data_IF_291355994199
#
_entry.id   IF_291355994199
#
_cell.length_a   1.000
_cell.length_b   1.000
_cell.length_c   1.000
_cell.angle_alpha   90.00
_cell.angle_beta   90.00
_cell.angle_gamma   90.00
#
_symmetry.space_group_name_H-M   'P 1'
#
loop_
_entity.id
_entity.type
_entity.pdbx_description
1 polymer ?
#
# COMPACT_ATOMS: atom_id res chain seq x y z
N UNK A 1 18.29 34.28 54.67
CA UNK A 1 17.71 33.59 53.77
C UNK A 1 18.19 32.75 52.34
N UNK A 2 18.87 31.87 52.45
CA UNK A 2 20.10 31.77 51.13
C UNK A 2 19.69 29.75 51.02
N UNK A 3 18.47 30.25 49.78
CA UNK A 3 18.10 29.26 48.83
C UNK A 3 19.51 28.43 48.55
N UNK A 4 20.02 27.46 48.51
CA UNK A 4 21.11 26.82 48.23
C UNK A 4 20.41 25.48 47.26
N UNK A 5 19.97 26.06 46.29
CA UNK A 5 19.65 24.73 45.68
C UNK A 5 20.86 24.01 44.98
N UNK A 6 21.49 23.00 46.16
CA UNK A 6 21.75 21.85 45.25
C UNK A 6 20.85 21.21 44.53
N UNK A 7 20.77 21.12 43.27
CA UNK A 7 20.05 20.66 42.05
C UNK A 7 20.48 19.25 42.56
N UNK A 8 19.89 17.90 42.86
CA UNK A 8 20.45 16.95 43.25
C UNK A 8 21.15 16.08 41.90
N UNK A 9 22.53 15.62 42.28
CA UNK A 9 22.96 15.12 41.03
C UNK A 9 22.08 14.13 40.18
N UNK A 10 21.26 13.55 40.76
CA UNK A 10 20.47 12.62 40.17
C UNK A 10 19.26 13.14 39.01
N UNK A 11 19.03 14.73 39.15
CA UNK A 11 17.90 15.27 38.36
C UNK A 11 18.78 15.81 37.42
N UNK A 12 20.09 15.88 37.36
CA UNK A 12 21.13 16.20 36.33
C UNK A 12 21.00 15.47 35.04
N UNK A 13 20.99 14.05 35.75
CA UNK A 13 20.87 13.45 34.40
C UNK A 13 19.74 12.93 33.28
N UNK A 14 19.82 13.08 32.50
CA UNK A 14 19.23 13.12 31.29
C UNK A 14 19.33 12.21 30.19
N UNK A 15 18.27 11.66 29.51
CA UNK A 15 18.45 11.44 28.31
C UNK A 15 18.62 12.15 27.05
N UNK A 16 19.68 11.84 26.45
CA UNK A 16 20.64 12.29 25.49
C UNK A 16 20.31 11.35 23.70
N UNK A 17 20.42 10.23 24.11
CA UNK A 17 20.17 9.43 23.02
C UNK A 17 19.36 8.17 22.82
N UNK A 18 17.98 8.48 23.32
CA UNK A 18 16.84 7.63 23.42
C UNK A 18 16.50 6.69 22.45
N UNK A 19 17.26 7.30 20.95
CA UNK A 19 16.77 5.98 19.78
C UNK A 19 17.84 4.80 19.89
N UNK A 20 18.72 4.63 20.59
CA UNK A 20 20.31 3.67 21.10
C UNK A 20 19.41 3.01 21.98
N UNK A 21 17.83 2.91 22.37
CA UNK A 21 17.59 1.84 23.22
C UNK A 21 17.73 0.56 23.09
N UNK A 22 17.56 0.20 22.02
CA UNK A 22 17.79 -1.01 21.12
C UNK A 22 18.90 -1.74 20.52
N UNK A 23 20.11 -0.69 20.34
CA UNK A 23 21.61 -0.94 20.06
C UNK A 23 22.12 -0.92 21.09
N UNK A 24 22.80 -1.91 22.03
CA UNK A 24 23.57 -1.65 22.90
C UNK A 24 24.85 -1.64 22.36
N UNK A 25 25.98 -1.39 23.06
CA UNK A 25 27.15 -1.25 22.45
C UNK A 25 28.42 -1.86 23.74
N UNK A 26 29.30 -3.00 22.84
CA UNK A 26 30.05 -3.94 24.10
C UNK A 26 30.65 -2.24 24.62
N UNK A 27 31.83 -3.09 24.94
CA UNK A 27 32.97 -1.96 26.06
C UNK A 27 33.96 -1.46 24.45
N UNK A 28 34.00 -2.10 23.52
CA UNK A 28 34.55 -1.82 22.04
C UNK A 28 33.96 -0.64 21.18
N UNK A 29 32.80 -0.46 22.01
CA UNK A 29 31.54 0.79 20.60
C UNK A 29 31.10 -0.03 19.68
N UNK A 30 30.88 -1.40 19.54
CA UNK A 30 31.01 -2.49 18.16
C UNK A 30 28.97 -2.28 19.29
N UNK A 31 28.21 -2.67 18.03
CA UNK A 31 26.90 -2.61 18.63
C UNK A 31 26.85 -4.56 18.31
N UNK A 32 25.99 -4.60 20.02
CA UNK A 32 25.61 -6.24 20.17
C UNK A 32 24.34 -6.69 19.66
N UNK A 33 23.56 -7.67 19.77
CA UNK A 33 22.97 -7.71 19.54
C UNK A 33 21.76 -8.23 20.93
N UNK A 34 20.35 -7.25 20.87
CA UNK A 34 20.14 -7.00 22.26
C UNK A 34 19.88 -8.40 22.76
N UNK A 35 19.33 -9.69 22.79
CA UNK A 35 18.97 -10.50 23.10
C UNK A 35 20.27 -11.71 23.72
N UNK A 36 21.25 -11.10 22.93
CA UNK A 36 23.16 -11.35 23.46
C UNK A 36 23.46 -11.20 24.04
N UNK A 37 22.51 -9.86 24.72
CA UNK A 37 23.40 -8.84 26.07
C UNK A 37 23.30 -9.26 27.22
N UNK A 38 24.06 -9.13 27.94
CA UNK A 38 23.74 -9.54 28.86
C UNK A 38 23.43 -8.38 29.74
N UNK A 39 23.27 -8.23 31.32
CA UNK A 39 22.72 -7.26 32.03
C UNK A 39 23.61 -6.22 32.35
N UNK A 40 25.04 -6.69 32.39
CA UNK A 40 26.05 -5.72 32.36
C UNK A 40 26.38 -4.73 31.18
N UNK A 41 26.59 -5.59 30.03
CA UNK A 41 26.48 -4.97 28.90
C UNK A 41 25.68 -3.55 28.62
N UNK A 42 24.03 -4.07 28.64
CA UNK A 42 23.02 -3.18 28.62
C UNK A 42 23.49 -2.07 29.79
N UNK A 43 23.62 -2.54 31.00
CA UNK A 43 23.43 -1.51 31.99
C UNK A 43 24.27 -0.60 31.70
N UNK A 44 25.72 -0.60 31.18
CA UNK A 44 26.94 0.39 30.63
C UNK A 44 26.36 1.17 29.70
N UNK A 45 25.82 0.68 28.61
CA UNK A 45 25.32 0.90 27.16
C UNK A 45 24.23 2.46 27.93
N UNK A 46 23.07 1.85 28.29
CA UNK A 46 22.40 3.06 28.98
C UNK A 46 22.81 3.88 29.55
N UNK A 47 23.65 3.36 30.97
CA UNK A 47 24.43 4.54 31.08
C UNK A 47 24.98 5.73 30.60
N UNK A 48 26.16 5.12 29.66
CA UNK A 48 26.80 5.96 29.10
C UNK A 48 26.88 6.65 27.71
N UNK A 49 26.07 5.46 26.64
CA UNK A 49 25.56 6.10 25.36
C UNK A 49 23.96 6.58 25.66
N UNK A 50 23.48 6.20 26.61
CA UNK A 50 21.63 7.04 26.40
C UNK A 50 21.13 7.96 26.70
N UNK A 51 22.86 8.43 27.69
CA UNK A 51 22.37 9.48 29.05
C UNK A 51 23.59 10.19 29.01
N UNK A 52 23.50 11.53 29.93
CA UNK A 52 24.17 12.42 29.73
C UNK A 52 25.17 12.21 30.99
N UNK A 53 25.30 10.95 31.76
CA UNK A 53 25.48 10.38 32.83
C UNK A 53 27.37 10.86 32.82
N UNK A 54 27.70 10.81 31.73
CA UNK A 54 29.72 10.89 31.73
C UNK A 54 29.91 12.52 32.09
N UNK A 55 29.06 13.24 31.44
CA UNK A 55 28.96 14.96 31.35
C UNK A 55 28.75 15.34 32.40
N UNK A 56 27.64 14.38 33.31
CA UNK A 56 27.49 15.41 34.86
C UNK A 56 28.68 14.75 35.39
N UNK A 57 29.23 13.46 35.41
CA UNK A 57 30.75 13.46 36.35
C UNK A 57 31.84 14.18 35.68
N UNK A 58 32.15 14.17 34.47
CA UNK A 58 33.15 15.15 34.03
C UNK A 58 32.95 16.99 34.48
N UNK A 59 32.08 17.30 34.41
CA UNK A 59 31.62 18.61 35.11
C UNK A 59 32.05 18.63 36.61
N UNK A 60 31.10 17.43 37.62
CA UNK A 60 31.70 17.53 38.54
C UNK A 60 33.03 17.53 39.04
N UNK A 61 33.84 16.78 38.24
CA UNK A 61 35.05 16.77 38.29
C UNK A 61 36.00 17.82 38.19
N UNK A 62 35.64 18.42 36.99
CA UNK A 62 36.26 19.48 36.83
C UNK A 62 36.12 21.20 37.32
N UNK A 63 34.88 21.09 38.58
CA UNK A 63 34.30 21.90 39.47
C UNK A 63 34.89 21.66 40.76
N UNK A 64 35.55 20.32 40.84
CA UNK A 64 35.75 20.13 42.54
C UNK A 64 37.34 19.23 42.86
N UNK A 65 37.66 19.03 41.60
CA UNK A 65 38.58 17.64 41.21
C UNK A 65 38.72 16.54 41.01
N UNK A 66 37.86 15.98 42.05
CA UNK A 66 37.43 14.43 42.08
C UNK A 66 35.67 14.59 42.25
N UNK A 67 35.57 13.18 41.94
CA UNK A 67 33.98 12.93 42.05
C UNK A 67 33.94 11.47 43.23
N UNK A 68 33.15 11.60 44.22
CA UNK A 68 32.97 10.90 45.45
C UNK A 68 32.26 9.61 45.11
N UNK A 69 32.32 8.35 45.00
CA UNK A 69 31.65 7.22 45.33
C UNK A 69 30.02 7.50 45.53
N UNK A 70 29.46 8.24 46.33
CA UNK A 70 27.92 8.75 46.32
C UNK A 70 27.82 9.18 45.36
N UNK A 71 28.23 10.54 44.97
CA UNK A 71 28.05 11.44 43.70
C UNK A 71 28.17 9.98 42.23
N UNK A 72 28.68 9.86 42.46
CA UNK A 72 28.80 8.64 40.94
C UNK A 72 27.63 7.66 41.28
N UNK A 73 27.16 7.09 42.46
CA UNK A 73 26.02 6.56 42.97
C UNK A 73 24.50 6.90 42.36
N UNK A 74 24.68 8.22 42.53
CA UNK A 74 23.44 9.02 42.61
C UNK A 74 23.43 9.69 40.71
N UNK A 75 24.52 9.76 40.30
CA UNK A 75 24.20 9.74 38.74
C UNK A 75 23.99 8.27 38.02
N UNK A 76 24.56 7.59 38.72
CA UNK A 76 24.31 5.86 38.21
C UNK A 76 22.69 5.68 38.08
N UNK A 77 22.08 6.09 39.58
CA UNK A 77 20.46 5.91 39.75
C UNK A 77 19.93 6.70 38.74
N UNK A 78 20.17 8.26 38.71
CA UNK A 78 19.38 8.93 37.53
C UNK A 78 19.70 8.46 36.38
N UNK A 79 20.87 7.81 35.79
CA UNK A 79 20.55 6.98 34.64
C UNK A 79 19.90 5.69 34.18
N UNK A 80 19.76 4.95 35.70
CA UNK A 80 19.01 4.06 35.39
C UNK A 80 17.21 4.31 35.39
N UNK A 81 16.78 5.69 36.20
CA UNK A 81 15.45 5.89 36.18
C UNK A 81 15.15 6.63 35.04
N UNK A 82 16.09 7.24 34.16
CA UNK A 82 15.46 7.87 32.90
C UNK A 82 15.23 6.94 32.05
N UNK A 83 15.84 6.05 32.25
CA UNK A 83 16.07 4.52 31.34
C UNK A 83 14.94 3.99 31.32
N UNK A 84 14.84 3.79 32.63
CA UNK A 84 13.47 2.60 32.55
C UNK A 84 12.13 3.67 32.57
N UNK A 85 11.89 4.85 33.19
CA UNK A 85 10.64 5.64 32.59
C UNK A 85 10.50 5.84 30.93
N UNK A 86 11.63 5.56 30.17
CA UNK A 86 11.91 5.45 28.95
C UNK A 86 11.04 3.84 27.94
N UNK A 87 11.50 3.23 28.91
CA UNK A 87 11.17 1.62 28.92
C UNK A 87 9.89 1.52 29.08
N UNK A 88 9.28 2.12 30.12
CA UNK A 88 7.68 2.41 30.60
C UNK A 88 6.96 3.73 29.48
N UNK A 89 7.25 4.35 28.99
CA UNK A 89 6.87 4.71 28.21
C UNK A 89 6.49 3.72 26.59
N UNK A 90 7.51 3.14 26.32
CA UNK A 90 7.45 2.39 24.63
C UNK A 90 6.38 1.19 25.57
N UNK A 91 6.20 1.02 26.30
CA UNK A 91 5.40 -0.31 26.88
C UNK A 91 3.84 0.16 26.83
N UNK A 92 3.57 1.31 27.08
CA UNK A 92 2.28 1.86 27.30
C UNK A 92 2.09 2.09 25.39
N UNK A 93 2.89 2.64 25.00
CA UNK A 93 2.61 2.71 23.47
C UNK A 93 2.52 1.28 22.78
N UNK A 94 3.51 0.51 23.19
CA UNK A 94 2.36 -1.01 22.45
C UNK A 94 1.37 -1.60 22.71
N UNK A 95 1.19 -1.17 24.36
CA UNK A 95 -0.12 -1.22 25.06
C UNK A 95 -1.31 -0.93 23.90
N UNK A 96 -0.96 0.76 24.08
CA UNK A 96 -2.32 1.51 23.27
C UNK A 96 -1.97 1.08 21.93
N UNK A 97 -0.77 0.88 21.05
CA UNK A 97 -1.25 0.20 19.53
C UNK A 97 -2.04 -0.88 20.04
N UNK A 98 -1.34 -1.94 20.59
CA UNK A 98 -2.18 -3.37 20.22
C UNK A 98 -3.79 -2.85 20.48
N UNK A 99 -4.00 -2.26 21.87
CA UNK A 99 -5.08 -1.87 22.18
C UNK A 99 -6.42 -1.83 20.70
N UNK A 100 -5.87 -0.42 20.06
CA UNK A 100 -6.37 0.23 18.71
C UNK A 100 -6.53 -0.91 17.67
N UNK A 101 -5.09 -1.64 17.46
CA UNK A 101 -5.46 -2.59 16.57
C UNK A 101 -6.35 -3.45 16.71
N UNK A 102 -6.78 -4.41 17.83
CA UNK A 102 -7.88 -4.96 18.51
C UNK A 102 -8.60 -4.68 18.08
N UNK A 103 -9.24 -3.26 18.69
CA UNK A 103 -10.90 -2.81 18.25
C UNK A 103 -10.77 -2.31 17.10
N UNK A 104 -10.03 -2.06 15.88
CA UNK A 104 -10.20 -2.53 14.62
C UNK A 104 -10.72 -3.31 14.12
N UNK A 105 -9.93 -4.63 14.40
CA UNK A 105 -10.04 -5.79 14.41
C UNK A 105 -11.72 -6.46 14.78
N UNK A 106 -11.99 -6.10 15.90
CA UNK A 106 -13.16 -6.23 16.36
C UNK A 106 -14.24 -5.49 15.73
N UNK A 107 -14.01 -4.25 15.11
CA UNK A 107 -15.15 -3.54 14.35
C UNK A 107 -14.95 -4.47 13.32
N UNK A 108 -13.70 -4.24 12.56
CA UNK A 108 -14.35 -5.25 11.30
C UNK A 108 -15.13 -6.18 11.44
N UNK A 109 -14.73 -7.57 12.35
CA UNK A 109 -15.29 -8.99 12.45
C UNK A 109 -16.67 -8.39 12.82
N UNK A 110 -17.76 -7.26 13.44
CA UNK A 110 -19.07 -6.98 13.71
C UNK A 110 -19.14 -6.76 12.45
N UNK A 111 -18.88 -6.00 11.71
CA UNK A 111 -19.43 -5.61 10.42
C UNK A 111 -19.40 -6.80 9.44
N UNK A 112 -18.76 -7.55 9.24
CA UNK A 112 -18.30 -8.63 8.49
C UNK A 112 -19.19 -9.77 8.92
N UNK A 113 -19.32 -9.99 10.23
CA UNK A 113 -20.96 -10.47 11.28
C UNK A 113 -19.41 -12.11 11.55
N UNK A 114 -18.69 -12.04 11.65
CA UNK A 114 -17.72 -12.88 12.00
C UNK A 114 -17.02 -12.82 13.29
N UNK A 115 -17.22 -14.32 13.75
CA UNK A 115 -16.67 -14.92 15.22
C UNK A 115 -15.04 -14.92 15.15
N UNK A 116 -14.19 -14.70 14.25
CA UNK A 116 -12.85 -15.01 14.44
C UNK A 116 -12.20 -14.30 12.91
N UNK A 117 -10.63 -14.17 13.40
CA UNK A 117 -9.65 -13.32 13.01
C UNK A 117 -9.53 -14.10 11.15
N UNK A 118 -9.41 -15.84 11.14
CA UNK A 118 -9.47 -15.98 10.53
C UNK A 118 -10.57 -16.18 9.38
N UNK A 119 -11.87 -16.01 9.94
CA UNK A 119 -13.15 -15.84 9.15
C UNK A 119 -13.33 -14.45 8.68
N UNK A 120 -13.26 -13.32 9.03
CA UNK A 120 -12.57 -12.13 8.47
C UNK A 120 -11.38 -12.18 7.22
N UNK A 121 -10.73 -13.12 6.98
CA UNK A 121 -9.49 -12.95 6.09
C UNK A 121 -10.12 -13.45 4.95
N UNK A 122 -11.17 -14.70 5.08
CA UNK A 122 -12.04 -15.67 4.04
C UNK A 122 -12.60 -14.24 3.78
N UNK A 123 -13.53 -13.36 4.35
CA UNK A 123 -14.50 -12.56 3.88
C UNK A 123 -14.12 -11.62 3.05
N UNK A 124 -12.75 -10.97 2.96
CA UNK A 124 -12.14 -10.07 2.75
C UNK A 124 -11.28 -10.64 1.16
N UNK A 125 -11.09 -12.17 1.10
CA UNK A 125 -10.28 -12.53 0.00
C UNK A 125 -11.64 -13.07 -0.66
N UNK A 126 -12.74 -13.69 0.00
CA UNK A 126 -13.82 -13.07 -1.31
C UNK A 126 -14.05 -12.22 -2.00
N UNK A 127 -14.19 -10.71 -0.97
CA UNK A 127 -14.18 -9.45 -1.76
C UNK A 127 -13.28 -8.99 -2.80
N UNK A 128 -12.31 -9.75 -2.27
CA UNK A 128 -11.03 -9.21 -3.57
C UNK A 128 -11.05 -9.36 -4.78
N UNK A 129 -11.35 -11.20 -4.20
CA UNK A 129 -11.45 -11.87 -5.43
C UNK A 129 -13.09 -11.47 -6.20
N UNK A 130 -14.17 -11.13 -5.74
CA UNK A 130 -15.26 -10.08 -6.27
C UNK A 130 -15.17 -8.94 -6.86
N UNK A 131 -14.07 -8.16 -6.42
CA UNK A 131 -14.12 -6.19 -6.94
C UNK A 131 -13.10 -7.04 -8.33
N UNK A 132 -12.20 -7.82 -8.77
CA UNK A 132 -11.53 -8.48 -9.65
C UNK A 132 -12.36 -8.67 -11.20
N UNK A 133 -13.66 -9.70 -10.46
CA UNK A 133 -14.49 -9.97 -10.95
C UNK A 133 -15.27 -8.77 -11.94
N UNK A 134 -15.77 -8.08 -11.12
CA UNK A 134 -16.42 -6.88 -11.15
C UNK A 134 -15.72 -5.81 -12.39
N UNK A 135 -14.23 -6.03 -11.93
CA UNK A 135 -13.31 -4.77 -13.04
C UNK A 135 -13.31 -5.70 -14.36
N UNK A 136 -13.21 -7.24 -14.47
CA UNK A 136 -13.04 -7.84 -15.78
C UNK A 136 -14.35 -7.56 -16.33
N UNK A 137 -15.87 -7.35 -15.85
CA UNK A 137 -17.14 -7.06 -16.40
C UNK A 137 -16.67 -5.49 -17.22
N UNK A 138 -16.36 -4.34 -16.14
CA UNK A 138 -16.18 -3.48 -16.56
C UNK A 138 -16.05 -3.05 -17.95
N UNK A 139 -14.69 -3.82 -17.95
CA UNK A 139 -13.95 -3.49 -19.12
C UNK A 139 -14.28 -4.72 -20.50
N UNK A 140 -14.98 -5.75 -19.60
CA UNK A 140 -15.61 -6.09 -21.13
C UNK A 140 -16.58 -5.30 -21.26
N UNK A 141 -17.77 -4.71 -20.48
CA UNK A 141 -18.47 -3.82 -21.18
C UNK A 141 -18.04 -2.56 -22.01
N UNK A 142 -16.90 -1.79 -21.41
CA UNK A 142 -16.43 -0.72 -22.08
C UNK A 142 -16.10 -0.87 -23.51
N UNK A 143 -14.91 -2.31 -24.00
CA UNK A 143 -14.65 -3.24 -25.08
C UNK A 143 -15.91 -2.92 -25.66
N UNK A 144 -16.78 -3.82 -25.67
CA UNK A 144 -18.34 -4.14 -26.27
C UNK A 144 -18.84 -2.32 -26.49
N UNK A 145 -18.66 -1.58 -25.65
CA UNK A 145 -18.78 0.12 -25.93
C UNK A 145 -18.25 0.64 -27.29
N UNK A 146 -17.06 0.53 -27.40
CA UNK A 146 -16.04 1.06 -28.03
C UNK A 146 -15.89 0.26 -29.08
N UNK A 147 -16.40 -1.03 -29.19
CA UNK A 147 -16.84 -1.50 -30.19
C UNK A 147 -17.99 -1.25 -31.36
N UNK A 148 -19.02 -1.05 -30.49
CA UNK A 148 -19.89 -0.25 -31.18
C UNK A 148 -20.35 1.27 -31.77
N UNK A 149 -19.08 1.71 -31.31
CA UNK A 149 -18.94 3.25 -31.36
C UNK A 149 -18.29 3.16 -32.80
N UNK A 150 -17.06 2.27 -32.53
CA UNK A 150 -16.19 2.14 -34.14
C UNK A 150 -17.25 1.71 -34.88
N UNK A 151 -17.69 0.36 -34.89
CA UNK A 151 -18.45 0.11 -35.98
C UNK A 151 -19.55 1.28 -36.46
N UNK A 152 -20.24 2.00 -35.29
CA UNK A 152 -21.15 3.15 -35.58
C UNK A 152 -20.12 4.10 -36.84
N UNK A 153 -19.21 4.81 -36.27
CA UNK A 153 -18.14 5.22 -36.93
C UNK A 153 -17.81 4.86 -38.71
N UNK A 154 -17.69 3.59 -38.56
CA UNK A 154 -16.95 2.78 -39.83
C UNK A 154 -18.03 2.88 -40.83
N UNK A 155 -19.13 2.68 -40.36
CA UNK A 155 -20.73 2.66 -40.79
C UNK A 155 -21.23 3.99 -41.96
N UNK A 156 -20.65 5.20 -40.94
CA UNK A 156 -20.99 6.39 -41.62
C UNK A 156 -20.02 6.86 -42.30
N UNK A 157 -18.60 6.31 -42.10
CA UNK A 157 -17.63 6.65 -43.06
C UNK A 157 -17.58 5.85 -44.73
N UNK A 158 -18.53 4.44 -44.50
CA UNK A 158 -18.51 3.99 -45.97
C UNK A 158 -19.35 4.44 -46.20
N UNK A 159 -21.04 4.96 -45.90
CA UNK A 159 -21.74 5.18 -46.37
C UNK A 159 -21.50 7.00 -47.38
N UNK A 160 -20.30 7.76 -46.47
CA UNK A 160 -20.19 9.26 -47.14
C UNK A 160 -18.97 8.73 -48.22
N UNK A 161 -18.02 7.57 -47.93
CA UNK A 161 -17.70 7.26 -48.89
C UNK A 161 -17.93 7.06 -50.06
N UNK A 162 -18.92 6.17 -50.08
CA UNK A 162 -19.81 5.51 -51.51
C UNK A 162 -20.88 7.06 -52.04
N UNK A 163 -21.11 8.12 -50.81
CA UNK A 163 -21.71 9.28 -51.31
C UNK A 163 -20.69 10.12 -52.14
N UNK A 164 -19.95 10.66 -51.67
CA UNK A 164 -18.84 11.40 -52.06
C UNK A 164 -18.36 10.06 -53.74
N UNK A 165 -17.98 8.99 -53.62
CA UNK A 165 -17.62 8.44 -55.04
C UNK A 165 -18.59 8.33 -56.35
N UNK A 166 -19.84 9.13 -55.53
CA UNK A 166 -20.73 9.23 -56.82
C UNK A 166 -21.93 7.96 -57.08
N UNK A 167 -21.53 6.85 -56.42
CA UNK A 167 -22.35 5.64 -56.45
C UNK A 167 -23.64 5.76 -56.21
N UNK A 168 -24.47 4.76 -56.90
CA UNK A 168 -26.05 5.25 -57.01
C UNK A 168 -26.48 5.35 -55.36
N UNK A 169 -27.45 5.69 -54.90
CA UNK A 169 -28.11 5.76 -54.19
C UNK A 169 -28.66 4.57 -53.31
N UNK A 170 -29.37 3.50 -54.63
CA UNK A 170 -29.78 2.58 -54.59
C UNK A 170 -28.59 1.56 -53.61
N UNK A 171 -27.49 1.58 -53.97
CA UNK A 171 -26.21 0.49 -53.57
C UNK A 171 -25.99 1.48 -52.68
N UNK A 172 -25.74 2.69 -52.10
CA UNK A 172 -25.73 3.07 -51.04
C UNK A 172 -26.45 2.38 -49.89
N UNK A 173 -27.96 2.74 -50.31
CA UNK A 173 -29.00 1.86 -49.26
C UNK A 173 -28.85 0.31 -48.97
N UNK A 174 -28.57 -0.78 -50.38
CA UNK A 174 -28.53 -1.72 -49.91
C UNK A 174 -27.10 -1.83 -49.13
N UNK A 175 -26.12 -1.45 -48.96
CA UNK A 175 -24.81 -0.90 -48.46
C UNK A 175 -25.46 -1.00 -46.96
N UNK A 176 -26.01 -0.09 -46.53
CA UNK A 176 -26.50 0.74 -45.12
C UNK A 176 -27.41 -0.08 -44.72
N UNK A 177 -28.11 -1.45 -45.94
CA UNK A 177 -28.65 -2.20 -44.96
C UNK A 177 -28.37 -3.10 -44.27
N UNK A 178 -27.21 -3.84 -45.52
CA UNK A 178 -26.06 -5.00 -44.81
C UNK A 178 -25.34 -4.60 -43.59
N UNK A 179 -24.96 -3.17 -42.99
CA UNK A 179 -24.56 -2.54 -42.21
C UNK A 179 -25.28 -2.77 -40.72
N UNK A 180 -26.50 -2.41 -41.13
CA UNK A 180 -27.90 -2.26 -39.85
C UNK A 180 -28.41 -3.48 -39.57
N UNK A 181 -27.83 -4.62 -40.19
CA UNK A 181 -28.25 -5.87 -39.89
C UNK A 181 -27.46 -6.92 -38.77
N UNK A 182 -27.99 -7.09 -37.42
CA UNK A 182 -27.58 -7.93 -36.72
C UNK A 182 -27.16 -9.22 -36.21
N UNK A 183 -27.75 -9.85 -38.11
CA UNK A 183 -27.47 -11.00 -37.82
C UNK A 183 -26.44 -11.55 -39.04
N UNK A 184 -25.72 -12.10 -38.55
CA UNK A 184 -24.29 -12.55 -39.68
C UNK A 184 -24.74 -13.28 -40.73
N UNK A 185 -26.23 -14.21 -40.59
CA UNK A 185 -26.70 -15.35 -41.73
C UNK A 185 -27.32 -14.15 -42.61
N UNK A 186 -28.15 -12.95 -42.46
CA UNK A 186 -28.99 -12.34 -42.94
C UNK A 186 -28.53 -11.14 -43.94
N UNK A 187 -27.32 -10.55 -43.19
CA UNK A 187 -25.62 -10.24 -43.62
C UNK A 187 -25.54 -10.44 -45.10
N UNK A 188 -25.36 -11.88 -44.52
CA UNK A 188 -24.45 -12.62 -45.64
C UNK A 188 -25.32 -12.89 -47.23
N UNK A 189 -27.15 -12.77 -47.08
CA UNK A 189 -27.70 -13.30 -47.80
C UNK A 189 -27.75 -11.68 -48.41
N UNK A 190 -28.05 -10.63 -47.70
CA UNK A 190 -28.27 -9.48 -48.64
C UNK A 190 -27.01 -8.86 -49.08
N UNK A 191 -25.96 -9.24 -49.05
CA UNK A 191 -24.54 -9.33 -49.43
C UNK A 191 -24.20 -9.48 -50.35
N UNK A 192 -25.20 -11.54 -50.83
CA UNK A 192 -25.24 -12.10 -51.95
C UNK A 192 -26.03 -11.34 -53.23
N UNK A 193 -26.90 -10.95 -52.63
CA UNK A 193 -27.90 -9.96 -53.60
C UNK A 193 -26.74 -8.53 -54.08
N UNK A 194 -26.06 -7.91 -53.31
CA UNK A 194 -25.91 -6.80 -53.65
C UNK A 194 -23.94 -7.14 -54.64
N UNK A 195 -23.49 -8.00 -54.18
CA UNK A 195 -22.26 -8.47 -54.84
C UNK A 195 -21.95 -9.04 -55.59
N UNK A 196 -23.30 -9.76 -56.41
CA UNK A 196 -23.56 -11.07 -57.02
C UNK A 196 -22.60 -12.69 -56.74
N UNK A 197 -22.07 -13.04 -55.70
CA UNK A 197 -21.11 -13.44 -55.44
C UNK A 197 -21.38 -14.31 -54.69
N UNK A 198 -20.68 -15.92 -54.47
CA UNK A 198 -21.10 -16.95 -53.49
C UNK A 198 -21.10 -17.14 -52.49
N UNK A 199 -22.42 -17.88 -51.53
CA UNK A 199 -22.23 -17.37 -49.89
C UNK A 199 -20.65 -17.44 -49.34
N UNK A 200 -19.94 -18.65 -50.06
CA UNK A 200 -18.74 -18.91 -49.32
C UNK A 200 -17.74 -17.57 -49.16
N UNK A 201 -17.82 -16.99 -50.35
CA UNK A 201 -17.10 -15.97 -50.69
C UNK A 201 -17.03 -14.78 -49.90
N UNK A 202 -18.65 -14.41 -49.79
CA UNK A 202 -18.96 -13.23 -49.03
C UNK A 202 -18.72 -13.72 -46.95
N UNK A 203 -18.87 -14.96 -47.01
CA UNK A 203 -18.74 -15.59 -46.05
C UNK A 203 -17.01 -15.80 -45.47
N UNK A 204 -16.30 -15.17 -46.55
CA UNK A 204 -15.09 -14.61 -46.25
C UNK A 204 -15.08 -13.21 -45.90
N UNK A 205 -15.41 -12.84 -46.38
CA UNK A 205 -14.95 -10.97 -46.20
C UNK A 205 -16.34 -10.84 -45.62
N UNK A 206 -17.14 -10.79 -44.76
CA UNK A 206 -17.68 -10.96 -43.69
C UNK A 206 -17.20 -11.43 -42.46
N UNK A 207 -16.71 -12.80 -42.33
CA UNK A 207 -15.73 -13.18 -41.41
C UNK A 207 -14.49 -12.38 -41.49
N UNK A 208 -13.57 -11.99 -42.44
CA UNK A 208 -12.76 -11.08 -42.45
C UNK A 208 -12.81 -10.05 -41.60
N UNK A 209 -13.78 -9.37 -42.19
CA UNK A 209 -14.80 -7.92 -41.47
C UNK A 209 -14.43 -8.47 -39.90
N UNK A 210 -15.25 -9.26 -39.69
CA UNK A 210 -15.38 -10.05 -38.02
C UNK A 210 -13.92 -10.40 -37.58
N UNK A 211 -12.84 -11.03 -38.13
CA UNK A 211 -12.16 -11.24 -37.83
C UNK A 211 -10.98 -10.25 -36.93
N UNK A 212 -10.80 -9.04 -37.58
CA UNK A 212 -10.33 -8.33 -36.15
C UNK A 212 -10.52 -7.82 -34.62
N UNK A 213 -11.36 -9.24 -34.37
CA UNK A 213 -11.92 -9.12 -32.86
C UNK A 213 -11.29 -10.20 -32.07
N UNK A 214 -9.88 -10.69 -32.75
CA UNK A 214 -8.82 -11.56 -32.06
C UNK A 214 -7.97 -11.51 -32.78
N UNK A 215 -6.92 -10.36 -32.30
CA UNK A 215 -5.55 -10.06 -32.07
C UNK A 215 -4.95 -10.41 -30.96
N UNK A 216 -4.34 -10.66 -30.05
CA UNK A 216 -3.80 -11.66 -29.24
C UNK A 216 -3.03 -10.00 -28.76
#
# INVERSE_FOLDING_TARGET
MTTNHHSDIRDQVALTNPDQLYQPKDANGQIIDYEQANGRELFNHYRHNMTNYDQVLDKIHADQGHVSAWKQKQAAVGAAEQVLEKYRDEHVKVIKDSQKKGNILKDLMQKAGVGTATALSNVLDSWSNNLKDIAKLENSQRSLQLWNDTYRVQQKLVTKLLVDAGVSQEIVDQVKAIHSTRSVNKAVELGIDLFNLEKSEILKFVKAAVKYGVVA
#
